data_IF_818462413160
#
_entry.id   IF_818462413160
#
_cell.length_a   1.000
_cell.length_b   1.000
_cell.length_c   1.000
_cell.angle_alpha   90.00
_cell.angle_beta   90.00
_cell.angle_gamma   90.00
#
_symmetry.space_group_name_H-M   'P 1'
#
loop_
_entity.id
_entity.type
_entity.pdbx_description
1 polymer ?
#
# COMPACT_ATOMS: atom_id res chain seq x y z
N UNK A 1 14.94 -6.67 -49.10
CA UNK A 1 13.77 -7.46 -48.44
C UNK A 1 12.97 -5.94 -48.25
N UNK A 2 12.12 -6.41 -48.93
CA UNK A 2 10.93 -5.15 -48.66
C UNK A 2 10.83 -5.01 -47.23
N UNK A 3 10.39 -4.17 -46.41
CA UNK A 3 10.21 -3.86 -44.66
C UNK A 3 8.59 -3.80 -45.25
N UNK A 4 7.68 -4.17 -44.60
CA UNK A 4 5.99 -3.47 -44.53
C UNK A 4 6.08 -2.04 -43.65
N UNK A 5 5.62 -1.51 -43.98
CA UNK A 5 5.46 0.10 -42.91
C UNK A 5 4.54 -0.51 -41.91
N UNK A 6 3.63 -1.12 -42.01
CA UNK A 6 3.32 -1.49 -40.80
C UNK A 6 3.68 -2.08 -39.75
N UNK A 7 5.23 -2.52 -39.85
CA UNK A 7 6.18 -3.11 -39.29
C UNK A 7 7.21 -2.15 -38.46
N UNK A 8 6.71 -1.11 -39.29
CA UNK A 8 7.52 0.07 -38.94
C UNK A 8 6.58 0.62 -37.95
N UNK A 9 5.70 0.75 -38.52
CA UNK A 9 4.67 1.64 -37.40
C UNK A 9 4.73 0.50 -35.90
N UNK A 10 4.41 -0.41 -36.12
CA UNK A 10 4.12 -1.26 -34.54
C UNK A 10 5.36 -1.06 -33.68
N UNK A 11 6.74 -1.10 -34.82
CA UNK A 11 7.83 -1.43 -33.84
C UNK A 11 7.81 0.11 -33.14
N UNK A 12 7.64 1.50 -34.16
CA UNK A 12 8.04 2.88 -33.48
C UNK A 12 6.73 2.58 -32.17
N UNK A 13 5.36 2.34 -32.51
CA UNK A 13 4.14 2.17 -31.06
C UNK A 13 5.09 1.30 -29.69
N UNK A 14 5.38 0.26 -30.17
CA UNK A 14 6.03 -0.98 -29.02
C UNK A 14 7.48 0.16 -28.20
N UNK A 15 8.28 0.90 -29.01
CA UNK A 15 9.52 1.02 -28.61
C UNK A 15 8.74 2.83 -27.79
N UNK A 16 7.81 3.55 -28.03
CA UNK A 16 6.94 4.39 -27.69
C UNK A 16 6.27 3.86 -26.42
N UNK A 17 5.75 3.05 -26.10
CA UNK A 17 5.48 2.26 -25.11
C UNK A 17 6.11 1.64 -24.37
N UNK A 18 7.40 1.14 -24.01
CA UNK A 18 8.32 0.94 -23.89
C UNK A 18 9.40 2.14 -22.76
N UNK A 19 9.51 2.88 -23.81
CA UNK A 19 10.18 4.41 -23.40
C UNK A 19 9.38 4.81 -21.93
N UNK A 20 7.69 5.26 -22.42
CA UNK A 20 6.53 5.57 -21.58
C UNK A 20 7.07 4.62 -20.32
N UNK A 21 6.92 3.84 -20.23
CA UNK A 21 6.98 2.84 -19.11
C UNK A 21 8.15 2.65 -18.57
N UNK A 22 8.63 2.86 -18.90
CA UNK A 22 10.79 3.33 -18.10
C UNK A 22 10.47 4.23 -17.69
N UNK A 23 10.22 5.42 -18.25
CA UNK A 23 9.85 6.87 -17.82
C UNK A 23 8.98 6.96 -16.14
N UNK A 24 8.09 6.11 -16.59
CA UNK A 24 6.86 6.54 -15.30
C UNK A 24 8.01 4.85 -14.24
N UNK A 25 8.49 4.19 -14.69
CA UNK A 25 8.88 3.36 -13.34
C UNK A 25 10.29 4.12 -12.96
N UNK A 26 10.99 4.71 -13.77
CA UNK A 26 12.24 5.49 -13.52
C UNK A 26 11.82 6.83 -12.42
N UNK A 27 10.45 7.00 -12.48
CA UNK A 27 10.05 8.17 -11.79
C UNK A 27 9.21 8.10 -10.81
N UNK A 28 9.35 6.78 -10.35
CA UNK A 28 8.37 6.02 -8.98
C UNK A 28 7.05 5.73 -9.31
N UNK A 29 6.82 5.78 -10.32
CA UNK A 29 4.98 5.64 -11.06
C UNK A 29 5.25 4.27 -11.75
N UNK A 30 4.46 3.50 -10.76
CA UNK A 30 3.67 2.16 -11.75
C UNK A 30 2.74 2.45 -12.13
N UNK A 31 2.31 2.19 -13.55
CA UNK A 31 0.97 2.69 -13.85
C UNK A 31 0.41 1.30 -14.58
N UNK A 32 0.92 -0.14 -13.59
CA UNK A 32 0.40 -1.00 -13.86
C UNK A 32 -0.66 -1.18 -12.49
N UNK A 33 -2.01 -2.02 -12.59
CA UNK A 33 -2.74 -2.15 -11.38
C UNK A 33 -2.43 -3.38 -10.17
N UNK A 34 -0.90 -3.65 -10.17
CA UNK A 34 -0.38 -4.29 -9.00
C UNK A 34 -0.14 -3.45 -7.74
N UNK A 35 -0.08 -4.02 -6.45
CA UNK A 35 0.45 -3.37 -5.10
C UNK A 35 2.04 -2.67 -5.41
N UNK A 36 2.23 -2.03 -5.26
CA UNK A 36 3.91 -1.31 -4.98
C UNK A 36 4.50 -2.21 -3.99
N UNK A 37 5.86 -2.86 -4.33
CA UNK A 37 6.71 -3.71 -3.46
C UNK A 37 7.19 -2.51 -2.42
N UNK A 38 6.93 -2.38 -1.28
CA UNK A 38 7.17 -1.41 -0.49
C UNK A 38 5.94 -0.29 0.19
N UNK A 39 5.47 -0.88 -0.67
CA UNK A 39 3.86 -0.14 -0.43
C UNK A 39 3.65 0.13 1.63
N UNK A 40 3.43 1.62 1.66
CA UNK A 40 3.06 2.00 2.83
C UNK A 40 1.80 2.52 3.12
N UNK A 41 0.95 1.55 4.10
CA UNK A 41 0.06 2.12 4.80
C UNK A 41 -0.58 2.97 5.92
N UNK A 42 -1.10 4.22 5.70
CA UNK A 42 -1.54 4.68 7.00
C UNK A 42 -2.61 4.58 6.82
N UNK A 43 -3.83 4.87 8.32
CA UNK A 43 -5.07 4.32 8.54
C UNK A 43 -5.31 5.84 9.19
N UNK A 44 -6.42 6.20 8.55
CA UNK A 44 -6.92 7.78 9.00
C UNK A 44 -8.44 7.50 10.08
N UNK A 45 -8.70 7.95 11.17
CA UNK A 45 -9.90 7.91 11.95
C UNK A 45 -11.17 7.72 11.08
N UNK A 46 -11.56 9.02 10.41
CA UNK A 46 -12.64 8.69 9.28
C UNK A 46 -12.64 9.23 8.60
N UNK A 47 -13.45 8.90 7.45
CA UNK A 47 -13.89 9.21 5.65
C UNK A 47 -13.03 10.45 5.26
N UNK A 48 -13.69 11.38 6.23
CA UNK A 48 -13.47 12.95 6.01
C UNK A 48 -11.64 13.17 5.91
N UNK A 49 -11.49 12.55 7.26
CA UNK A 49 -9.66 12.52 7.52
C UNK A 49 -8.77 11.90 6.34
N UNK A 50 -9.44 10.78 5.76
CA UNK A 50 -8.87 10.82 4.28
C UNK A 50 -8.73 11.27 3.65
N UNK A 51 -10.48 11.99 2.88
CA UNK A 51 -10.21 12.95 2.07
C UNK A 51 -8.74 14.27 2.04
N UNK A 52 -9.34 14.56 3.26
CA UNK A 52 -8.11 15.69 3.93
C UNK A 52 -6.42 15.31 3.63
N UNK A 53 -6.12 14.22 3.88
CA UNK A 53 -4.85 13.42 3.65
C UNK A 53 -4.75 13.60 2.56
N UNK A 54 -5.39 12.83 1.54
CA UNK A 54 -5.81 12.66 -0.05
C UNK A 54 -4.96 14.03 -0.20
N UNK A 55 -6.04 15.46 -0.44
CA UNK A 55 -5.92 16.43 -0.72
C UNK A 55 -4.42 17.42 -0.49
N UNK A 56 -3.75 16.65 0.59
CA UNK A 56 -2.61 17.33 1.48
C UNK A 56 -1.40 16.83 0.71
N UNK A 57 -1.51 15.96 0.24
CA UNK A 57 -0.40 14.90 -0.06
C UNK A 57 -0.85 15.46 -1.64
N UNK A 58 -1.72 15.46 -2.45
CA UNK A 58 -1.70 16.37 -3.81
C UNK A 58 -1.02 17.29 -3.62
N UNK A 59 -1.33 18.44 -2.96
CA UNK A 59 -0.96 19.82 -3.04
C UNK A 59 0.59 19.69 -2.95
N UNK A 60 1.01 18.72 -2.09
CA UNK A 60 2.94 18.22 -1.79
C UNK A 60 3.09 17.40 -3.27
N UNK A 61 2.88 17.17 -4.30
CA UNK A 61 2.87 16.71 -5.36
C UNK A 61 2.89 15.20 -5.78
N UNK A 62 2.36 14.69 -4.63
CA UNK A 62 1.48 13.12 -4.43
C UNK A 62 0.63 12.72 -4.80
N UNK A 63 0.05 12.40 -5.90
CA UNK A 63 -1.72 12.43 -6.68
C UNK A 63 -2.08 11.08 -6.13
N UNK A 64 -2.99 10.96 -6.18
CA UNK A 64 -4.11 9.94 -5.87
C UNK A 64 -4.00 9.05 -7.64
N UNK A 65 -3.64 8.16 -7.43
CA UNK A 65 -3.57 7.36 -8.85
C UNK A 65 -4.90 6.32 -8.89
N UNK A 66 -5.07 5.27 -8.26
CA UNK A 66 -6.52 4.91 -8.27
C UNK A 66 -7.16 4.55 -6.48
N UNK A 67 -8.84 4.16 -6.60
CA UNK A 67 -9.60 3.83 -4.99
C UNK A 67 -9.70 2.28 -5.39
N UNK A 68 -9.31 1.51 -4.27
CA UNK A 68 -8.98 0.60 -4.12
C UNK A 68 -10.33 -0.05 -2.73
N UNK A 69 -11.41 0.30 -2.76
CA UNK A 69 -12.55 0.01 -1.34
C UNK A 69 -12.96 -1.59 -1.51
N UNK A 70 -13.12 -2.01 -0.17
CA UNK A 70 -13.36 -2.92 -0.35
C UNK A 70 -14.58 -3.26 1.17
N UNK A 71 -15.47 -3.96 0.96
CA UNK A 71 -16.13 -4.31 2.57
C UNK A 71 -16.10 -3.25 3.67
N UNK A 72 -16.28 -2.09 3.26
CA UNK A 72 -16.54 -0.86 4.27
C UNK A 72 -14.77 -0.15 4.26
N UNK A 73 -13.92 -0.52 3.61
CA UNK A 73 -12.49 -0.37 3.82
C UNK A 73 -12.28 0.69 2.81
N UNK A 74 -12.03 2.13 2.86
CA UNK A 74 -11.63 2.78 1.73
C UNK A 74 -9.99 3.28 1.51
N UNK A 75 -9.59 3.06 0.38
CA UNK A 75 -8.45 3.03 0.13
C UNK A 75 -7.92 3.79 -1.28
N UNK A 76 -7.13 4.58 -0.72
CA UNK A 76 -6.40 5.66 -1.47
C UNK A 76 -4.88 5.59 -1.76
N UNK A 77 -4.90 4.75 -2.95
CA UNK A 77 -3.78 4.48 -3.81
C UNK A 77 -2.95 5.53 -4.25
N UNK A 78 -1.47 5.73 -3.86
CA UNK A 78 -0.85 7.16 -4.71
C UNK A 78 -0.20 6.37 -5.42
N UNK A 79 0.52 7.15 -6.46
CA UNK A 79 1.50 7.20 -7.40
C UNK A 79 2.88 6.40 -7.24
N UNK A 80 3.09 7.03 -5.44
CA UNK A 80 4.56 5.89 -5.13
C UNK A 80 4.17 4.68 -4.15
N UNK A 81 3.30 4.26 -4.20
CA UNK A 81 2.58 3.04 -3.85
C UNK A 81 2.09 3.18 -1.71
N UNK A 82 2.15 4.92 -2.01
CA UNK A 82 1.68 5.28 -0.65
C UNK A 82 0.31 4.92 -0.66
N UNK A 83 -0.37 3.93 0.73
CA UNK A 83 -2.08 3.66 0.80
C UNK A 83 -2.39 4.56 2.13
N UNK A 84 -3.82 5.30 1.41
CA UNK A 84 -3.93 6.01 2.65
C UNK A 84 -5.71 5.18 2.88
N UNK A 85 -5.48 4.67 3.89
CA UNK A 85 -6.72 3.80 4.59
C UNK A 85 -7.53 4.18 5.34
N UNK A 86 -9.27 3.93 5.24
CA UNK A 86 -9.97 3.98 6.27
C UNK A 86 -10.81 2.63 6.55
N UNK A 87 -10.27 2.14 7.89
CA UNK A 87 -11.43 0.98 8.07
C UNK A 87 -12.69 1.29 9.04
N UNK A 88 -13.34 0.35 8.95
CA UNK A 88 -14.81 0.53 9.82
C UNK A 88 -14.39 -0.02 11.08
N UNK A 89 -15.27 0.54 12.43
CA UNK A 89 -14.89 0.25 13.42
C UNK A 89 -14.67 -1.31 14.02
N UNK A 90 -15.50 -2.27 13.16
CA UNK A 90 -14.96 -3.89 13.41
C UNK A 90 -13.26 -4.31 13.11
N UNK A 91 -13.13 -4.21 11.91
CA UNK A 91 -11.38 -4.10 11.73
C UNK A 91 -11.07 -3.43 12.55
N UNK A 92 -10.90 -2.20 12.61
CA UNK A 92 -9.76 -1.59 13.85
C UNK A 92 -9.87 -2.02 14.91
N UNK A 93 -11.08 -2.91 15.82
CA UNK A 93 -11.31 -3.53 17.04
C UNK A 93 -10.45 -4.52 16.88
N UNK A 94 -10.74 -5.17 15.74
CA UNK A 94 -9.66 -6.63 15.15
C UNK A 94 -8.17 -5.91 15.56
N UNK A 95 -7.75 -4.68 14.94
CA UNK A 95 -6.27 -4.14 15.66
C UNK A 95 -5.50 -3.96 16.64
N UNK A 96 -7.30 -3.88 17.97
CA UNK A 96 -6.89 -3.11 18.71
C UNK A 96 -6.58 -1.42 19.38
N UNK A 97 -7.76 -1.18 18.23
CA UNK A 97 -7.71 0.60 17.93
C UNK A 97 -6.14 1.13 17.83
N UNK A 98 -5.09 0.38 16.78
CA UNK A 98 -4.17 0.76 16.87
C UNK A 98 -4.08 1.80 16.16
N UNK A 99 -3.55 3.14 16.22
CA UNK A 99 -3.45 4.33 15.82
C UNK A 99 -2.54 4.20 14.76
N UNK A 100 -1.40 3.80 14.61
CA UNK A 100 -0.51 2.65 13.52
C UNK A 100 -0.41 1.90 13.40
N UNK A 101 -0.17 1.06 12.14
CA UNK A 101 0.00 -0.43 11.48
C UNK A 101 0.72 -0.39 10.23
N UNK A 102 1.56 -1.25 9.82
CA UNK A 102 1.68 -1.39 8.60
C UNK A 102 1.63 -2.36 8.09
N UNK A 103 1.10 -2.66 6.55
CA UNK A 103 0.58 -3.80 6.23
C UNK A 103 2.19 -4.22 5.27
N UNK A 104 2.77 -5.48 4.97
CA UNK A 104 3.54 -5.57 4.31
C UNK A 104 2.96 -6.63 3.34
N UNK A 105 3.29 -5.97 2.18
CA UNK A 105 2.97 -7.23 1.06
C UNK A 105 4.29 -7.56 0.28
N UNK A 106 3.74 -9.23 0.37
CA UNK A 106 5.23 -9.62 0.25
C UNK A 106 4.90 -11.31 0.06
N UNK A 107 5.80 -11.89 -0.96
CA UNK A 107 5.01 -13.20 -1.29
C UNK A 107 4.80 -14.19 -0.14
N UNK A 108 5.31 -13.94 0.48
CA UNK A 108 4.48 -14.65 1.64
C UNK A 108 4.19 -14.03 3.20
N UNK A 109 2.82 -13.46 3.13
CA UNK A 109 2.71 -12.25 3.99
C UNK A 109 2.63 -13.02 5.29
N UNK A 110 2.56 -14.11 5.98
CA UNK A 110 2.62 -14.33 7.14
C UNK A 110 4.14 -14.82 7.76
N UNK A 111 5.02 -15.51 7.20
CA UNK A 111 6.28 -15.08 6.92
C UNK A 111 7.15 -13.57 7.20
N UNK A 112 6.18 -13.19 6.52
CA UNK A 112 7.17 -11.61 6.61
C UNK A 112 6.30 -10.26 7.64
N UNK A 113 5.31 -10.72 8.16
CA UNK A 113 4.70 -10.27 9.24
C UNK A 113 5.32 -10.85 10.79
N UNK A 114 5.46 -12.32 10.58
CA UNK A 114 6.51 -12.78 11.87
C UNK A 114 8.01 -12.41 12.18
N UNK A 115 8.50 -12.00 10.71
CA UNK A 115 10.00 -11.02 11.05
C UNK A 115 9.94 -9.92 11.45
N UNK A 116 9.01 -9.20 10.46
CA UNK A 116 8.69 -7.89 10.89
C UNK A 116 8.12 -7.52 12.82
N UNK A 117 7.51 -8.77 13.35
CA UNK A 117 6.95 -8.66 14.69
C UNK A 117 8.40 -9.26 15.54
N UNK A 118 9.26 -10.18 15.00
CA UNK A 118 10.28 -10.11 15.93
C UNK A 118 11.26 -8.76 15.91
N UNK A 119 11.55 -8.13 15.02
CA UNK A 119 12.22 -6.98 14.74
C UNK A 119 11.44 -6.03 15.85
N UNK A 120 10.36 -5.64 15.42
CA UNK A 120 9.47 -4.54 16.59
C UNK A 120 9.68 -5.03 18.29
N UNK A 121 9.88 -6.37 18.36
CA UNK A 121 9.73 -7.38 19.69
C UNK A 121 11.72 -6.97 19.87
N UNK A 122 12.62 -7.28 19.10
CA UNK A 122 13.88 -6.39 19.04
C UNK A 122 13.94 -5.25 19.88
N UNK A 123 13.42 -4.48 19.52
CA UNK A 123 13.19 -3.13 19.70
C UNK A 123 12.56 -2.64 21.30
N UNK A 124 12.05 -3.81 21.72
CA UNK A 124 11.42 -3.56 22.95
C UNK A 124 10.56 -3.03 23.37
N UNK A 125 9.20 -3.71 21.79
CA UNK A 125 7.63 -2.86 21.80
C UNK A 125 6.96 -4.56 22.01
N UNK A 126 5.87 -4.16 22.14
CA UNK A 126 5.21 -5.77 22.10
C UNK A 126 4.68 -5.46 20.89
N UNK A 127 4.58 -6.94 19.95
CA UNK A 127 4.13 -6.87 18.43
C UNK A 127 3.03 -8.22 18.61
N UNK A 128 2.13 -7.78 17.80
CA UNK A 128 1.43 -9.04 17.44
C UNK A 128 1.01 -9.21 16.03
N UNK A 129 0.96 -10.11 15.41
CA UNK A 129 0.65 -10.23 13.88
C UNK A 129 -1.13 -10.62 13.93
N UNK A 130 -1.81 -10.44 12.79
CA UNK A 130 -3.05 -10.31 13.04
C UNK A 130 -3.28 -10.88 11.48
N UNK A 131 -3.97 -11.91 11.18
CA UNK A 131 -4.07 -12.68 10.07
C UNK A 131 -5.34 -12.59 9.29
N UNK A 132 -5.95 -12.30 9.91
CA UNK A 132 -8.02 -12.34 9.49
C UNK A 132 -8.64 -11.08 10.07
N UNK A 133 -8.08 -9.95 10.43
CA UNK A 133 -8.33 -8.53 10.11
C UNK A 133 -9.06 -7.95 8.55
N UNK A 134 -8.78 -8.72 7.62
CA UNK A 134 -9.65 -8.37 6.01
C UNK A 134 -9.42 -9.68 5.29
N UNK A 135 -10.42 -10.49 5.59
CA UNK A 135 -10.47 -11.59 4.85
C UNK A 135 -10.78 -12.19 3.70
N UNK A 136 -11.14 -10.65 2.92
CA UNK A 136 -11.13 -10.83 2.00
C UNK A 136 -10.07 -10.74 0.74
N UNK A 137 -8.72 -10.03 1.77
CA UNK A 137 -7.47 -9.71 1.00
C UNK A 137 -6.40 -10.66 1.88
N UNK A 138 -5.26 -11.10 1.08
CA UNK A 138 -4.03 -11.74 1.71
C UNK A 138 -2.96 -11.14 2.69
N UNK A 139 -3.72 -10.56 3.69
CA UNK A 139 -2.86 -8.79 4.37
C UNK A 139 -2.86 -9.45 5.71
N UNK A 140 -1.61 -9.67 6.17
CA UNK A 140 -0.83 -9.34 7.45
C UNK A 140 -0.60 -8.35 8.08
N UNK A 141 -1.50 -7.82 9.31
CA UNK A 141 -0.83 -6.54 9.94
C UNK A 141 0.23 -6.92 10.94
N UNK A 142 0.77 -6.12 11.18
CA UNK A 142 1.70 -6.50 12.75
C UNK A 142 1.31 -4.55 13.45
N UNK A 143 0.71 -4.98 14.87
CA UNK A 143 0.43 -3.89 15.86
C UNK A 143 1.38 -3.93 16.39
N UNK A 144 2.25 -2.93 16.40
CA UNK A 144 2.91 -2.38 17.99
C UNK A 144 2.10 -1.88 18.92
N UNK A 145 2.47 -2.34 20.21
CA UNK A 145 2.13 -1.84 21.28
C UNK A 145 3.10 -1.16 22.14
N UNK A 146 2.69 -0.31 22.62
CA UNK A 146 3.54 0.88 23.84
C UNK A 146 3.67 -0.35 25.23
N UNK A 147 4.24 -0.64 25.41
CA UNK A 147 5.04 -1.44 27.05
C UNK A 147 4.10 -1.16 27.82
N UNK A 148 3.06 -1.18 28.60
CA UNK A 148 2.64 -0.77 29.91
C UNK A 148 4.03 -0.63 30.66
N UNK A 149 4.07 0.30 31.11
CA UNK A 149 5.23 0.67 32.48
C UNK A 149 4.66 -0.04 33.47
N UNK A 150 5.64 -0.71 34.32
CA UNK A 150 5.83 -1.70 35.32
C UNK A 150 5.34 -0.94 36.53
N UNK A 151 3.98 -1.16 36.93
CA UNK A 151 3.15 -0.10 38.31
C UNK A 151 4.11 -0.55 39.23
#
# INVERSE_FOLDING_TARGET
MFVPMWLIALAAIVFAAFAVWTYLLATGRNPLPFPDRGSRIFSTPNPEAKEVMVALLARHGLRERFQANSSGILRSIMWDGTIINQSPPDVNEKLGHATASIGLVADDPVASANDAAEFLRSRGFEARVVLDAEPALPIAFVVPMPRRAPC
#
